data_IF_855896909110
#
_entry.id   IF_855896909110
#
_cell.length_a   1.000
_cell.length_b   1.000
_cell.length_c   1.000
_cell.angle_alpha   90.00
_cell.angle_beta   90.00
_cell.angle_gamma   90.00
#
_symmetry.space_group_name_H-M   'P 1'
#
loop_
_entity.id
_entity.type
_entity.pdbx_description
1 polymer ?
#
# COMPACT_ATOMS: atom_id res chain seq x y z
N UNK A 1 -11.83 -13.98 3.34
CA UNK A 1 -10.86 -12.68 2.99
C UNK A 1 -10.54 -13.20 1.20
N UNK A 2 -11.65 -12.17 0.45
CA UNK A 2 -11.45 -13.08 -1.17
C UNK A 2 -10.36 -11.85 -1.82
N UNK A 3 -8.92 -12.16 -1.70
CA UNK A 3 -7.67 -11.70 -2.22
C UNK A 3 -8.05 -11.90 -4.04
N UNK A 4 -8.58 -12.54 -4.25
CA UNK A 4 -8.55 -12.63 -5.98
C UNK A 4 -9.35 -11.93 -6.75
N UNK A 5 -10.47 -11.22 -6.25
CA UNK A 5 -11.03 -9.94 -6.58
C UNK A 5 -10.12 -8.74 -7.12
N UNK A 6 -9.37 -8.65 -6.30
CA UNK A 6 -8.05 -7.94 -6.27
C UNK A 6 -7.25 -8.11 -7.13
N UNK A 7 -6.76 -9.66 -7.58
CA UNK A 7 -5.60 -9.09 -7.74
C UNK A 7 -4.98 -9.53 -9.40
N UNK A 8 -6.41 -9.14 -10.34
CA UNK A 8 -6.04 -8.68 -11.70
C UNK A 8 -5.44 -7.07 -11.38
N UNK A 9 -6.31 -6.12 -10.99
CA UNK A 9 -6.24 -4.64 -10.88
C UNK A 9 -4.53 -4.59 -10.14
N UNK A 10 -4.37 -5.24 -9.04
CA UNK A 10 -2.79 -5.29 -8.50
C UNK A 10 -2.06 -5.59 -9.27
N UNK A 11 -1.86 -6.50 -10.53
CA UNK A 11 -1.07 -7.45 -11.27
C UNK A 11 -0.82 -6.20 -12.34
N UNK A 12 -1.58 -5.08 -12.74
CA UNK A 12 -1.96 -4.51 -14.03
C UNK A 12 -1.00 -3.39 -13.29
N UNK A 13 -1.23 -2.90 -11.60
CA UNK A 13 -0.30 -1.21 -10.78
C UNK A 13 0.79 -1.67 -11.09
N UNK A 14 1.37 -3.12 -10.74
CA UNK A 14 2.85 -3.19 -10.43
C UNK A 14 3.79 -3.70 -11.58
N UNK A 15 3.11 -3.67 -12.62
CA UNK A 15 3.26 -4.40 -13.55
C UNK A 15 4.29 -6.05 -14.07
N UNK A 16 3.16 -6.71 -13.05
CA UNK A 16 4.00 -8.31 -12.89
C UNK A 16 2.37 -9.03 -13.83
N UNK A 17 2.28 -9.11 -15.15
CA UNK A 17 1.38 -10.30 -15.48
C UNK A 17 0.92 -11.69 -14.82
N UNK A 18 2.03 -11.85 -14.43
CA UNK A 18 2.22 -13.56 -14.37
C UNK A 18 3.49 -13.84 -13.09
N UNK A 19 3.01 -15.28 -12.24
CA UNK A 19 4.24 -15.48 -11.76
C UNK A 19 4.38 -14.37 -10.18
N UNK A 20 4.91 -14.94 -9.01
CA UNK A 20 5.18 -14.64 -7.55
C UNK A 20 3.49 -14.70 -7.24
N UNK A 21 2.70 -15.48 -7.42
CA UNK A 21 1.61 -15.51 -6.87
C UNK A 21 1.45 -15.38 -4.88
N UNK A 22 2.53 -16.20 -4.50
CA UNK A 22 2.64 -16.36 -2.88
C UNK A 22 2.88 -14.46 -2.73
N UNK A 23 3.66 -13.80 -3.59
CA UNK A 23 3.94 -12.29 -2.80
C UNK A 23 2.60 -11.93 -3.05
N UNK A 24 2.02 -11.51 -4.47
CA UNK A 24 0.82 -10.62 -4.41
C UNK A 24 -0.49 -11.02 -3.83
N UNK A 25 -0.66 -12.19 -3.40
CA UNK A 25 -1.64 -13.32 -2.29
C UNK A 25 -1.45 -12.58 -0.94
N UNK A 26 0.00 -12.29 -0.43
CA UNK A 26 0.39 -11.57 1.02
C UNK A 26 -0.16 -10.24 0.56
N UNK A 27 0.27 -9.33 -0.20
CA UNK A 27 0.47 -7.93 -0.28
C UNK A 27 -0.97 -7.35 -0.04
N UNK A 28 -1.85 -8.30 -1.13
CA UNK A 28 -3.81 -8.03 -0.87
C UNK A 28 -4.12 -8.41 0.16
N UNK A 29 -3.36 -9.55 0.68
CA UNK A 29 -4.19 -9.61 2.40
C UNK A 29 -4.06 -9.21 2.61
N UNK A 30 -2.42 -8.56 3.37
CA UNK A 30 -2.09 -7.49 4.02
C UNK A 30 -2.96 -6.14 4.13
N UNK A 31 -2.76 -5.76 2.91
CA UNK A 31 -3.32 -4.04 2.07
C UNK A 31 -5.22 -4.49 2.73
N UNK A 32 -5.82 -5.36 2.59
CA UNK A 32 -7.39 -5.76 2.94
C UNK A 32 -7.36 -5.11 4.59
N UNK A 33 -6.39 -5.71 5.10
CA UNK A 33 -6.76 -5.97 6.50
C UNK A 33 -5.84 -4.29 6.79
N UNK A 34 -5.11 -3.95 6.15
CA UNK A 34 -4.66 -2.35 7.14
C UNK A 34 -5.78 -1.17 6.41
N UNK A 35 -6.74 -1.45 5.39
CA UNK A 35 -7.66 -0.56 4.38
C UNK A 35 -8.60 -0.93 5.80
N UNK A 36 -9.36 -1.59 5.62
CA UNK A 36 -10.71 -2.04 6.42
C UNK A 36 -10.60 -1.77 7.92
N UNK A 37 -9.33 -2.17 8.60
CA UNK A 37 -9.02 -1.36 10.12
C UNK A 37 -9.06 0.32 10.41
N UNK A 38 -8.39 0.90 9.08
CA UNK A 38 -8.45 2.71 9.01
C UNK A 38 -9.66 3.07 8.73
N UNK A 39 -10.32 1.96 7.97
CA UNK A 39 -12.09 2.63 7.64
C UNK A 39 -13.16 2.01 8.61
N UNK A 40 -12.77 1.65 9.73
CA UNK A 40 -13.23 1.09 10.47
C UNK A 40 -14.42 1.87 11.38
N UNK A 41 -15.90 2.13 11.08
CA UNK A 41 -16.54 3.33 11.93
C UNK A 41 -16.66 4.09 11.15
N UNK A 42 -16.14 4.42 9.35
CA UNK A 42 -16.56 5.03 8.31
C UNK A 42 -17.01 4.27 7.43
N UNK A 43 -18.10 5.49 6.62
CA UNK A 43 -18.75 4.95 5.57
C UNK A 43 -17.91 5.39 4.04
N UNK A 44 -17.13 4.54 3.71
CA UNK A 44 -16.30 4.77 2.18
C UNK A 44 -16.94 4.06 1.27
N UNK A 45 -17.28 4.70 0.21
CA UNK A 45 -17.61 3.81 -1.26
C UNK A 45 -16.81 2.54 -1.40
N UNK A 46 -17.27 1.51 -1.87
CA UNK A 46 -16.62 0.20 -2.26
C UNK A 46 -15.96 0.50 -3.43
N UNK A 47 -15.47 1.80 -4.53
CA UNK A 47 -14.60 1.75 -5.51
C UNK A 47 -13.28 3.04 -4.71
N UNK A 48 -13.53 3.36 -3.53
CA UNK A 48 -12.72 4.42 -3.03
C UNK A 48 -11.85 3.12 -2.18
N UNK A 49 -12.55 1.88 -1.48
CA UNK A 49 -12.19 0.99 -0.65
C UNK A 49 -11.30 -0.04 -1.93
N UNK A 50 -11.79 -0.34 -2.69
CA UNK A 50 -10.74 -0.90 -3.83
C UNK A 50 -9.69 -0.44 -4.71
N UNK A 51 -9.71 1.01 -4.54
CA UNK A 51 -8.58 1.74 -4.74
C UNK A 51 -7.40 1.91 -3.85
N UNK A 52 -7.78 2.47 -2.58
CA UNK A 52 -6.86 2.28 -1.88
C UNK A 52 -6.39 1.15 -1.27
N UNK A 53 -7.05 -0.42 -1.43
CA UNK A 53 -6.37 -2.18 -1.25
C UNK A 53 -5.60 -1.95 -2.18
N UNK A 54 -5.55 -1.66 -3.41
CA UNK A 54 -4.91 -1.87 -4.94
C UNK A 54 -3.83 -1.06 -4.79
N UNK A 55 -3.91 0.00 -4.66
CA UNK A 55 -2.59 0.99 -4.05
C UNK A 55 -1.33 1.04 -2.96
N UNK A 56 -2.50 0.31 -1.68
CA UNK A 56 -1.65 -0.57 -1.32
C UNK A 56 -1.00 -1.80 -0.85
N UNK A 57 -1.50 -2.38 -1.63
CA UNK A 57 -0.95 -3.87 -2.35
C UNK A 57 0.03 -3.46 -2.98
N UNK A 58 0.20 -2.61 -3.70
CA UNK A 58 1.46 -2.32 -4.59
C UNK A 58 2.20 -1.70 -4.19
N UNK A 59 2.16 -1.05 -3.28
CA UNK A 59 3.05 -0.04 -1.98
C UNK A 59 3.58 -1.34 -1.24
N UNK A 60 3.26 -2.22 -0.55
CA UNK A 60 3.46 -3.05 -0.15
C UNK A 60 4.69 -4.59 -0.52
N UNK A 61 4.39 -4.40 -2.04
CA UNK A 61 4.89 -5.48 -3.26
C UNK A 61 6.11 -4.97 -3.08
N UNK A 62 6.02 -3.39 -3.35
CA UNK A 62 7.03 -2.81 -4.21
C UNK A 62 8.52 -2.14 -2.51
N UNK A 63 7.31 -2.35 -1.78
CA UNK A 63 8.47 -1.51 -0.04
C UNK A 63 9.00 -2.97 -0.05
N UNK A 64 9.17 -4.27 -0.20
CA UNK A 64 9.80 -5.52 -0.25
C UNK A 64 10.69 -5.87 -1.09
N UNK A 65 10.50 -4.77 -2.53
CA UNK A 65 11.92 -5.48 -3.32
C UNK A 65 12.23 -3.95 -2.86
N UNK A 66 12.59 -3.24 -2.18
CA UNK A 66 13.24 -1.67 -2.22
C UNK A 66 14.31 -2.20 -0.64
N UNK A 67 13.09 -2.90 0.08
CA UNK A 67 14.38 -3.36 1.55
C UNK A 67 15.51 -4.52 1.01
N UNK A 68 15.08 -5.06 -0.74
CA UNK A 68 16.27 -5.49 -1.09
C UNK A 68 17.23 -5.37 -1.83
N UNK A 69 16.44 -4.25 -2.31
CA UNK A 69 17.59 -2.89 -3.35
C UNK A 69 17.71 -2.25 -2.66
N UNK A 70 18.92 -2.38 -1.78
CA UNK A 70 19.96 -0.98 -1.37
C UNK A 70 20.90 -1.00 -2.62
N UNK A 71 20.24 -0.07 -3.54
CA UNK A 71 21.55 0.24 -4.45
C UNK A 71 21.97 1.60 -3.61
N UNK A 72 23.02 0.55 -3.05
CA UNK A 72 24.30 1.42 -2.55
C UNK A 72 24.93 2.22 -3.87
N UNK A 73 24.48 3.79 -4.08
CA UNK A 73 24.95 4.75 -4.47
C UNK A 73 26.67 5.44 -3.54
N UNK A 74 27.73 4.73 -4.34
CA UNK A 74 28.51 4.90 -3.57
C UNK A 74 29.05 6.35 -3.39
N UNK A 75 28.25 7.35 -3.81
CA UNK A 75 28.60 8.86 -3.40
C UNK A 75 27.78 9.13 -2.47
N UNK A 76 28.35 9.49 -0.94
CA UNK A 76 27.65 10.73 0.00
C UNK A 76 26.70 11.66 -0.55
N UNK A 77 26.44 11.73 -1.52
CA UNK A 77 25.31 12.99 -1.64
C UNK A 77 23.97 12.79 -1.97
N UNK A 78 23.44 11.24 -1.50
CA UNK A 78 21.98 10.60 -1.20
C UNK A 78 21.69 10.37 -0.57
N UNK A 79 21.09 11.44 1.23
CA UNK A 79 20.65 10.99 2.01
C UNK A 79 19.72 9.74 1.62
N UNK A 80 19.50 8.67 2.66
CA UNK A 80 18.54 7.77 2.57
C UNK A 80 17.49 8.45 2.48
N UNK A 81 16.75 8.56 1.89
CA UNK A 81 15.20 8.84 2.01
C UNK A 81 14.72 7.51 3.00
N UNK A 82 13.93 7.79 4.10
CA UNK A 82 13.36 6.92 4.86
C UNK A 82 12.29 6.43 4.31
N UNK A 83 12.33 5.15 3.56
CA UNK A 83 10.80 4.64 2.81
C UNK A 83 9.72 4.51 4.06
N UNK A 84 8.90 5.15 4.59
CA UNK A 84 7.91 5.13 5.66
C UNK A 84 7.37 3.94 5.82
N UNK A 85 7.31 3.63 7.00
CA UNK A 85 6.91 2.18 7.55
C UNK A 85 5.79 1.82 7.88
N UNK A 86 5.20 2.96 7.97
CA UNK A 86 3.28 3.05 7.60
C UNK A 86 2.95 2.53 6.38
N UNK A 87 2.47 1.46 6.22
CA UNK A 87 1.25 0.47 5.27
C UNK A 87 0.68 1.62 4.50
N UNK A 88 -0.42 2.40 5.35
CA UNK A 88 -1.42 3.14 4.68
C UNK A 88 -0.70 4.65 3.97
N UNK A 89 0.63 4.97 4.03
CA UNK A 89 1.20 6.43 3.84
C UNK A 89 0.55 6.64 2.55
N UNK A 90 1.06 5.84 1.31
CA UNK A 90 0.23 6.11 0.08
C UNK A 90 -1.12 6.51 -0.39
N UNK A 91 -1.98 5.45 0.36
CA UNK A 91 -3.34 5.79 0.74
C UNK A 91 -4.07 6.61 1.44
N UNK A 92 -3.70 7.89 1.83
CA UNK A 92 -4.00 8.57 3.45
C UNK A 92 -4.61 9.90 2.38
N UNK A 93 -4.22 10.37 1.56
CA UNK A 93 -4.91 11.16 0.48
C UNK A 93 -6.03 10.98 0.31
N UNK A 94 -6.59 9.81 -0.27
CA UNK A 94 -7.73 8.44 -0.65
C UNK A 94 -8.71 8.88 0.46
N UNK A 95 -8.14 8.07 1.36
CA UNK A 95 -8.71 7.96 2.75
C UNK A 95 -9.04 9.55 3.35
N UNK A 96 -8.26 10.29 3.21
CA UNK A 96 -8.72 11.21 3.67
C UNK A 96 -9.98 11.98 2.71
N UNK A 97 -9.83 12.15 1.75
CA UNK A 97 -10.59 12.80 0.79
C UNK A 97 -12.44 11.74 0.91
N UNK A 98 -11.89 10.55 1.22
CA UNK A 98 -13.45 9.79 1.78
C UNK A 98 -14.04 10.13 3.44
N UNK A 99 -13.17 11.02 4.06
CA UNK A 99 -13.64 11.54 5.14
C UNK A 99 -12.85 10.50 6.32
N UNK A 100 -12.34 10.00 6.28
CA UNK A 100 -11.64 8.93 7.34
C UNK A 100 -10.28 9.56 7.65
N UNK A 101 -9.81 10.05 9.36
CA UNK A 101 -8.70 11.25 9.45
C UNK A 101 -7.91 10.17 9.28
N UNK A 102 -6.73 10.28 8.36
CA UNK A 102 -5.28 9.46 8.27
C UNK A 102 -4.08 10.22 8.03
N UNK A 103 -2.94 10.21 9.04
CA UNK A 103 -2.17 11.05 8.62
C UNK A 103 -1.91 12.37 9.45
N UNK A 104 -3.04 12.25 10.16
CA UNK A 104 -2.43 12.98 11.10
C UNK A 104 -1.47 12.77 12.00
N UNK A 105 -0.05 13.86 12.29
CA UNK A 105 0.63 13.61 13.26
C UNK A 105 -0.68 14.09 14.52
N UNK A 106 0.25 12.99 15.21
CA UNK A 106 -0.50 13.26 16.32
C UNK A 106 0.82 14.27 17.13
N UNK A 107 -0.10 15.60 17.34
CA UNK A 107 0.39 16.56 18.01
C UNK A 107 0.20 16.27 19.36
N UNK A 108 0.60 15.51 20.53
CA UNK A 108 0.78 15.47 21.98
C UNK A 108 1.37 16.41 22.67
#
# INVERSE_FOLDING_TARGET
>A
MDWKKYEASVRDEIGVPAGDADRVQRAITSAISYVDSAIDGHTVDDTVRADCITSCAADLYNSRDARLGVMAVGDGSLEPYRVSSDPLRSVWAKLNAAGVPTGSMVIA
#
